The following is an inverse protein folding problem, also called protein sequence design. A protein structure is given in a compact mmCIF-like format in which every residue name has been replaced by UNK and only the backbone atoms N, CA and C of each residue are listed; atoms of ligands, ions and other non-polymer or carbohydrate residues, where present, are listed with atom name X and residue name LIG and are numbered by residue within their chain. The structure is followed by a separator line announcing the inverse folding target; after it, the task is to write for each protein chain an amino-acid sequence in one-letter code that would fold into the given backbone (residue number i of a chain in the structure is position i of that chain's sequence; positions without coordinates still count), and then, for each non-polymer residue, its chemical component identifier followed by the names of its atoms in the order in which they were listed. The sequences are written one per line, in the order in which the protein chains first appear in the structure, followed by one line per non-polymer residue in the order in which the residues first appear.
data_IF_711728457402
#
_entry.id   IF_711728457402
#
_cell.length_a   1.000
_cell.length_b   1.000
_cell.length_c   1.000
_cell.angle_alpha   90.00
_cell.angle_beta   90.00
_cell.angle_gamma   90.00
#
_symmetry.space_group_name_H-M   'P 1'
#
loop_
_entity.id
_entity.type
_entity.pdbx_description
1 polymer ?
#
# COMPACT_ATOMS: atom_id res chain seq x y z
N UNK A 1 -13.09 10.36 17.20
CA UNK A 1 -13.44 11.07 16.35
C UNK A 1 -13.09 9.67 15.25
N UNK A 2 -13.89 9.67 14.54
CA UNK A 2 -13.88 8.57 13.52
C UNK A 2 -12.98 9.29 12.46
N UNK A 3 -12.35 8.58 11.62
CA UNK A 3 -11.29 8.24 10.44
C UNK A 3 -12.19 8.38 9.61
N UNK A 4 -12.32 9.31 8.47
CA UNK A 4 -13.16 9.25 7.18
C UNK A 4 -11.67 8.58 6.03
N UNK A 5 -12.79 7.36 5.79
CA UNK A 5 -12.14 6.34 4.74
C UNK A 5 -12.44 6.67 3.49
N UNK A 6 -11.92 6.61 1.67
CA UNK A 6 -12.12 6.48 0.82
C UNK A 6 -13.38 5.29 0.62
N UNK A 7 -14.50 5.74 -0.30
CA UNK A 7 -15.50 4.67 -0.17
C UNK A 7 -15.20 4.13 -1.29
N UNK A 8 -14.47 4.00 -1.97
CA UNK A 8 -13.83 3.04 -2.93
C UNK A 8 -12.60 3.11 -3.14
N UNK A 9 -11.99 1.60 -3.49
CA UNK A 9 -10.34 1.36 -3.69
C UNK A 9 -10.38 1.12 -5.03
N UNK A 10 -9.78 1.59 -5.75
CA UNK A 10 -8.96 1.50 -6.96
C UNK A 10 -7.94 0.89 -7.12
N UNK A 11 -7.34 0.22 -7.98
CA UNK A 11 -6.30 -0.59 -8.49
C UNK A 11 -6.22 -0.92 -9.85
N UNK A 12 -5.46 -0.68 -10.77
CA UNK A 12 -5.38 -1.04 -12.46
C UNK A 12 -4.46 -1.94 -12.50
N UNK A 13 -4.36 -2.96 -13.47
CA UNK A 13 -3.47 -4.06 -14.20
C UNK A 13 -3.27 -2.78 -15.32
N UNK A 14 -2.41 -3.12 -15.86
CA UNK A 14 -1.92 -2.18 -16.58
C UNK A 14 -0.44 -3.36 -18.04
N UNK A 15 -1.23 -2.96 -19.26
CA UNK A 15 -1.37 -4.21 -20.57
C UNK A 15 -0.64 -3.11 -21.21
N UNK A 16 0.57 -3.75 -22.01
CA UNK A 16 0.89 -3.33 -23.79
C UNK A 16 0.14 -3.91 -24.77
N UNK A 17 0.83 -3.73 -26.37
CA UNK A 17 0.64 -4.45 -27.45
C UNK A 17 0.99 -6.13 -27.06
N UNK A 18 1.78 -6.63 -26.41
CA UNK A 18 1.97 -7.67 -26.23
C UNK A 18 1.68 -8.99 -25.44
N UNK A 19 0.56 -8.15 -25.34
CA UNK A 19 -0.38 -8.89 -23.84
C UNK A 19 -1.58 -8.72 -23.98
N UNK A 20 -2.17 -8.40 -25.04
CA UNK A 20 -3.75 -7.67 -25.18
C UNK A 20 -4.71 -8.76 -24.29
N UNK A 21 -5.91 -7.55 -23.65
CA UNK A 21 -6.64 -7.96 -22.85
C UNK A 21 -7.73 -9.29 -23.71
N UNK A 22 -7.79 -8.80 -25.03
CA UNK A 22 -9.14 -9.89 -25.52
C UNK A 22 -8.19 -10.87 -25.81
N UNK A 23 -7.23 -11.37 -25.23
CA UNK A 23 -6.55 -12.68 -25.51
C UNK A 23 -6.92 -13.55 -23.97
N UNK A 24 -7.24 -13.10 -23.25
CA UNK A 24 -7.32 -13.31 -21.48
C UNK A 24 -8.53 -13.56 -21.52
N UNK A 25 -8.97 -14.71 -21.33
CA UNK A 25 -10.31 -15.78 -20.74
C UNK A 25 -9.71 -16.43 -19.74
N UNK A 26 -10.71 -15.29 -18.43
CA UNK A 26 -10.44 -15.36 -17.33
C UNK A 26 -11.24 -16.39 -16.62
N UNK A 27 -11.10 -17.75 -16.24
CA UNK A 27 -11.88 -18.55 -15.04
C UNK A 27 -12.77 -17.63 -14.22
N UNK A 28 -13.34 -16.90 -14.26
CA UNK A 28 -13.54 -15.89 -13.34
C UNK A 28 -14.27 -16.56 -12.11
N UNK A 29 -14.76 -18.43 -12.41
CA UNK A 29 -14.99 -18.79 -10.54
C UNK A 29 -13.40 -19.58 -10.26
N UNK A 30 -12.15 -19.74 -10.62
CA UNK A 30 -11.31 -20.10 -10.44
C UNK A 30 -10.51 -18.96 -9.40
N UNK A 31 -11.29 -17.94 -10.12
CA UNK A 31 -10.52 -16.42 -9.28
C UNK A 31 -11.24 -15.62 -8.78
N UNK A 32 -12.58 -16.67 -8.29
CA UNK A 32 -13.60 -16.56 -6.90
C UNK A 32 -13.03 -17.57 -5.84
N UNK A 33 -12.88 -18.83 -6.40
CA UNK A 33 -12.78 -19.68 -5.66
C UNK A 33 -11.19 -19.25 -4.52
N UNK A 34 -10.12 -18.86 -5.39
CA UNK A 34 -8.83 -18.35 -4.74
C UNK A 34 -8.80 -17.18 -4.33
N UNK A 35 -9.98 -16.02 -4.20
CA UNK A 35 -10.35 -14.91 -3.15
C UNK A 35 -10.85 -15.79 -2.13
N UNK A 36 -11.75 -16.46 -2.22
CA UNK A 36 -12.35 -16.92 -1.21
C UNK A 36 -11.85 -18.19 -0.20
N UNK A 37 -10.61 -18.64 -0.92
CA UNK A 37 -9.62 -19.83 -0.05
C UNK A 37 -8.84 -18.17 1.23
N UNK A 38 -8.21 -17.04 0.09
CA UNK A 38 -7.68 -16.38 0.83
C UNK A 38 -8.28 -15.87 2.08
N UNK A 39 -9.65 -15.45 2.22
CA UNK A 39 -10.72 -14.59 3.07
C UNK A 39 -10.78 -16.05 3.81
N UNK A 40 -10.90 -17.09 3.63
CA UNK A 40 -10.77 -18.56 5.05
C UNK A 40 -9.80 -18.40 5.54
N UNK A 41 -8.38 -18.18 4.99
CA UNK A 41 -7.16 -18.05 5.60
C UNK A 41 -7.43 -16.55 6.43
N UNK A 42 -7.65 -15.44 6.04
CA UNK A 42 -8.06 -14.30 7.02
C UNK A 42 -9.44 -14.40 8.11
N UNK A 43 -10.18 -14.95 7.89
CA UNK A 43 -11.04 -15.16 9.30
C UNK A 43 -10.51 -16.43 10.36
N UNK A 44 -9.98 -17.11 9.94
CA UNK A 44 -8.92 -17.94 10.69
C UNK A 44 -8.35 -17.15 12.00
N UNK A 45 -7.39 -16.43 11.17
CA UNK A 45 -6.94 -15.77 12.03
C UNK A 45 -7.35 -14.24 12.54
N UNK A 46 -7.89 -13.61 11.90
CA UNK A 46 -9.30 -12.71 12.30
C UNK A 46 -10.10 -12.81 13.47
N UNK A 47 -9.63 -12.25 15.30
CA UNK A 47 -10.17 -12.08 16.09
C UNK A 47 -11.66 -10.98 16.31
N UNK A 48 -12.27 -10.45 14.94
CA UNK A 48 -12.88 -9.55 14.82
C UNK A 48 -14.09 -9.55 13.84
N UNK A 49 -13.75 -9.04 12.35
CA UNK A 49 -14.49 -9.02 11.21
C UNK A 49 -14.27 -10.24 10.59
N UNK A 50 -15.25 -10.82 10.43
CA UNK A 50 -15.89 -12.45 9.77
C UNK A 50 -16.04 -11.78 8.44
N UNK A 51 -15.63 -12.14 6.91
CA UNK A 51 -15.89 -11.51 5.61
C UNK A 51 -16.32 -13.20 5.22
N UNK A 52 -18.08 -12.54 4.51
CA UNK A 52 -18.24 -13.99 4.25
C UNK A 52 -17.61 -14.10 2.71
N UNK A 53 -18.51 -15.10 1.84
CA UNK A 53 -17.48 -15.41 0.93
C UNK A 53 -18.22 -14.67 -0.42
N UNK A 54 -17.14 -14.38 -1.38
CA UNK A 54 -17.95 -13.51 -2.59
C UNK A 54 -18.62 -14.97 -3.39
N UNK A 55 -20.00 -14.40 -3.90
CA UNK A 55 -20.97 -15.26 -4.82
C UNK A 55 -20.85 -14.35 -6.04
N UNK A 56 -20.72 -15.20 -7.31
CA UNK A 56 -20.71 -14.29 -8.51
C UNK A 56 -22.36 -14.11 -8.93
N UNK A 57 -22.01 -12.67 -8.85
CA UNK A 57 -23.68 -12.21 -9.51
C UNK A 57 -22.76 -11.44 -10.70
N UNK A 58 -23.38 -12.22 -12.29
CA UNK A 58 -22.50 -12.06 -13.26
C UNK A 58 -23.90 -11.61 -13.74
N UNK A 59 -23.05 -10.06 -13.99
CA UNK A 59 -24.32 -9.38 -14.86
C UNK A 59 -24.21 -9.55 -16.26
N UNK A 60 -24.82 -10.69 -17.20
CA UNK A 60 -24.52 -10.01 -18.58
C UNK A 60 -24.57 -9.26 -19.16
N UNK A 61 -22.85 -8.87 -19.96
CA UNK A 61 -22.81 -7.93 -20.54
C UNK A 61 -21.91 -7.02 -21.05
N UNK A 62 -20.74 -7.19 -20.17
CA UNK A 62 -19.39 -6.44 -20.42
C UNK A 62 -18.72 -7.60 -19.70
N UNK A 63 -16.69 -7.14 -20.81
CA UNK A 63 -15.60 -7.98 -20.45
C UNK A 63 -15.56 -7.40 -19.12
N UNK A 64 -15.95 -7.89 -18.02
CA UNK A 64 -15.63 -7.98 -16.56
C UNK A 64 -16.61 -8.49 -15.40
N UNK A 65 -16.15 -8.38 -13.99
CA UNK A 65 -17.10 -8.92 -13.49
C UNK A 65 -17.39 -8.32 -12.38
N UNK A 66 -18.87 -8.81 -11.75
CA UNK A 66 -18.77 -7.75 -10.51
C UNK A 66 -19.28 -8.74 -9.56
N UNK A 67 -18.80 -9.00 -8.27
CA UNK A 67 -19.07 -10.06 -7.46
C UNK A 67 -19.31 -9.42 -6.06
N UNK A 68 -20.10 -9.75 -5.28
CA UNK A 68 -20.32 -8.99 -3.86
C UNK A 68 -20.72 -10.44 -2.77
N UNK A 69 -20.51 -9.63 -1.31
CA UNK A 69 -20.80 -10.44 -0.50
C UNK A 69 -21.42 -9.70 0.55
N UNK A 70 -22.57 -8.68 0.29
CA UNK A 70 -23.01 -8.32 1.60
C UNK A 70 -22.16 -6.85 1.96
N UNK A 71 -21.26 -7.26 1.88
CA UNK A 71 -20.31 -6.18 2.59
C UNK A 71 -19.37 -5.69 1.81
N UNK A 72 -18.65 -6.18 0.77
CA UNK A 72 -18.49 -5.29 -0.26
C UNK A 72 -18.56 -5.64 -1.98
N UNK A 73 -18.49 -5.14 -2.71
CA UNK A 73 -18.67 -5.11 -3.91
C UNK A 73 -17.51 -4.95 -4.66
N UNK A 74 -17.37 -5.88 -5.83
CA UNK A 74 -15.92 -5.56 -6.67
C UNK A 74 -16.44 -5.95 -7.77
N UNK A 75 -16.01 -4.32 -8.78
CA UNK A 75 -15.79 -4.49 -10.33
C UNK A 75 -14.70 -4.61 -10.46
N UNK A 76 -14.31 -5.51 -11.61
CA UNK A 76 -13.26 -5.88 -12.29
C UNK A 76 -13.77 -5.76 -13.85
N UNK A 77 -13.32 -4.73 -14.31
CA UNK A 77 -13.42 -4.36 -15.80
C UNK A 77 -12.24 -4.26 -16.98
N UNK A 78 -12.46 -4.97 -17.75
CA UNK A 78 -11.25 -4.80 -19.07
C UNK A 78 -11.72 -3.62 -19.93
N UNK A 79 -11.04 -2.68 -19.95
CA UNK A 79 -10.38 -1.78 -20.40
C UNK A 79 -9.58 -1.99 -22.37
N UNK A 80 -10.03 -1.94 -23.35
CA UNK A 80 -9.38 -1.75 -24.53
C UNK A 80 -8.78 -0.06 -24.65
N UNK A 81 -8.07 0.52 -23.74
CA UNK A 81 -8.09 1.61 -24.15
C UNK A 81 -6.95 1.84 -23.05
N UNK A 82 -6.07 2.46 -22.87
CA UNK A 82 -5.07 3.12 -22.00
C UNK A 82 -5.37 4.04 -20.74
N UNK A 83 -5.55 4.03 -19.86
CA UNK A 83 -5.76 4.68 -18.38
C UNK A 83 -5.34 6.33 -19.05
N UNK A 84 -6.43 7.15 -18.67
CA UNK A 84 -6.33 8.60 -18.98
C UNK A 84 -4.63 8.79 -18.23
N UNK A 85 -4.19 9.92 -18.74
CA UNK A 85 -2.77 10.28 -18.38
C UNK A 85 -3.32 11.04 -17.25
N UNK A 86 -4.24 12.03 -17.43
CA UNK A 86 -4.60 12.52 -15.81
C UNK A 86 -4.83 12.26 -14.76
N UNK A 87 -4.51 10.64 -14.57
CA UNK A 87 -5.02 9.74 -13.20
C UNK A 87 -3.81 9.62 -12.85
N UNK A 88 -2.62 10.43 -13.38
CA UNK A 88 -1.34 9.88 -12.88
C UNK A 88 -0.34 11.04 -12.89
N UNK A 89 -1.37 11.68 -12.84
CA UNK A 89 -0.61 13.62 -12.27
C UNK A 89 0.26 13.60 -11.14
N UNK A 90 -0.22 12.86 -10.03
CA UNK A 90 0.84 13.16 -8.88
C UNK A 90 1.82 12.29 -8.56
N UNK A 91 1.64 10.61 -9.55
CA UNK A 91 2.65 9.93 -9.90
C UNK A 91 3.81 10.68 -10.60
N UNK A 92 3.75 11.31 -11.58
CA UNK A 92 4.58 12.16 -12.66
C UNK A 92 5.27 13.05 -11.96
N UNK A 93 4.69 13.55 -10.93
CA UNK A 93 4.95 14.88 -10.39
C UNK A 93 6.03 14.41 -9.09
N UNK A 94 5.94 12.87 -8.82
CA UNK A 94 6.66 12.50 -7.61
C UNK A 94 8.54 12.61 -7.91
N UNK A 95 9.19 13.02 -7.33
CA UNK A 95 10.75 12.93 -7.70
C UNK A 95 11.11 11.92 -7.30
N UNK A 96 10.18 10.46 -6.34
CA UNK A 96 10.72 9.33 -6.72
C UNK A 96 10.46 8.72 -7.79
N UNK A 97 9.61 8.90 -8.43
CA UNK A 97 9.24 8.01 -10.08
C UNK A 97 10.18 8.36 -10.61
N UNK A 98 10.46 10.06 -10.73
CA UNK A 98 11.21 10.82 -11.51
C UNK A 98 12.66 10.28 -11.57
N UNK A 99 13.26 10.38 -10.36
CA UNK A 99 14.60 9.93 -10.27
C UNK A 99 15.13 8.67 -10.04
N UNK A 100 14.41 7.79 -9.85
CA UNK A 100 14.61 6.61 -8.68
C UNK A 100 13.75 5.31 -9.97
N UNK A 101 12.63 5.53 -10.03
CA UNK A 101 12.24 4.42 -10.83
C UNK A 101 11.57 5.09 -12.34
N UNK A 102 12.41 5.63 -13.28
CA UNK A 102 12.07 6.11 -14.28
C UNK A 102 11.88 5.24 -15.86
N UNK A 103 12.13 3.75 -15.42
CA UNK A 103 11.78 2.89 -16.10
C UNK A 103 10.40 2.64 -15.94
N UNK A 104 9.56 2.74 -15.25
CA UNK A 104 8.35 2.69 -14.31
C UNK A 104 7.30 3.64 -14.90
N UNK A 105 7.83 5.04 -15.43
CA UNK A 105 6.95 5.79 -15.81
C UNK A 105 7.04 5.75 -17.48
N UNK A 106 8.26 5.37 -17.83
CA UNK A 106 8.02 4.72 -19.50
C UNK A 106 7.61 3.63 -19.82
N UNK A 107 7.53 2.57 -18.68
CA UNK A 107 6.08 1.38 -18.89
C UNK A 107 4.90 1.72 -18.78
N UNK A 108 4.82 2.87 -18.19
CA UNK A 108 3.64 3.31 -18.28
C UNK A 108 3.07 4.27 -19.26
N UNK A 109 3.80 4.93 -19.67
CA UNK A 109 3.78 5.38 -21.40
C UNK A 109 3.73 4.42 -22.09
N UNK A 110 3.81 3.52 -22.68
CA UNK A 110 3.40 1.92 -23.40
C UNK A 110 2.29 1.07 -23.18
N UNK A 111 1.63 1.00 -22.31
CA UNK A 111 0.76 0.51 -21.83
C UNK A 111 -0.71 1.27 -23.16
N UNK A 112 -1.36 0.27 -23.42
CA UNK A 112 -2.48 0.48 -24.28
C UNK A 112 -4.23 0.01 -24.02
N UNK A 113 -4.14 -0.94 -22.84
CA UNK A 113 -5.36 -1.63 -22.29
C UNK A 113 -5.32 -1.59 -20.88
N UNK A 114 -6.07 -2.01 -19.99
CA UNK A 114 -6.20 -1.90 -18.66
C UNK A 114 -7.79 -2.92 -17.91
N UNK A 115 -7.01 -3.68 -16.78
CA UNK A 115 -8.18 -3.80 -15.77
C UNK A 115 -8.22 -2.86 -14.85
N UNK A 116 -9.54 -2.59 -14.48
CA UNK A 116 -9.70 -1.57 -13.46
C UNK A 116 -10.52 -2.44 -12.76
N UNK A 117 -9.81 -2.43 -11.45
CA UNK A 117 -10.99 -3.00 -10.07
C UNK A 117 -10.74 -1.98 -9.01
N UNK A 118 -12.22 -2.24 -9.17
CA UNK A 118 -12.95 -1.25 -7.79
C UNK A 118 -13.64 -2.01 -6.54
N UNK A 119 -12.99 -1.84 -5.73
CA UNK A 119 -13.80 -2.60 -4.45
C UNK A 119 -14.39 -1.54 -3.82
N UNK A 120 -15.73 -1.43 -3.18
CA UNK A 120 -16.69 -0.54 -3.08
C UNK A 120 -17.48 -0.99 -1.48
N UNK A 121 -17.48 -0.19 -0.58
CA UNK A 121 -18.57 -0.85 0.74
C UNK A 121 -19.57 -0.45 0.46
N UNK A 122 -20.96 -2.20 0.53
CA UNK A 122 -21.82 -1.62 0.42
C UNK A 122 -22.52 -1.42 2.16
N UNK A 123 -23.03 0.04 2.03
CA UNK A 123 -23.86 0.41 3.05
C UNK A 123 -25.02 -0.10 3.10
N UNK A 124 -25.47 -1.51 3.68
CA UNK A 124 -26.94 -2.24 3.90
C UNK A 124 -26.78 -3.30 2.70
N UNK A 125 -28.39 -3.83 3.15
CA UNK A 125 -28.60 -5.52 2.25
C UNK A 125 -29.06 -4.84 0.81
N UNK A 126 -27.96 -5.79 0.11
CA UNK A 126 -28.27 -5.47 -1.35
C UNK A 126 -29.84 -5.78 -2.21
N UNK A 127 -30.73 -4.58 -1.81
CA UNK A 127 -31.49 -4.59 -2.91
C UNK A 127 -31.17 -4.87 -4.22
N UNK A 128 -31.11 -6.19 -4.97
CA UNK A 128 -30.59 -6.12 -6.46
C UNK A 128 -31.74 -5.23 -7.38
N UNK A 129 -31.22 -4.00 -7.97
CA UNK A 129 -31.66 -3.33 -9.05
C UNK A 129 -30.59 -1.89 -9.17
N UNK A 130 -29.66 -2.25 -9.77
CA UNK A 130 -28.94 -1.20 -10.01
C UNK A 130 -28.42 -1.12 -11.55
N UNK A 131 -29.60 -1.06 -12.27
CA UNK A 131 -29.40 -1.29 -13.97
C UNK A 131 -28.45 -0.33 -14.02
N UNK A 132 -27.56 0.80 -14.60
CA UNK A 132 -27.15 1.34 -15.36
C UNK A 132 -26.91 2.51 -14.78
N UNK A 133 -25.81 3.31 -13.79
CA UNK A 133 -25.46 4.40 -14.15
C UNK A 133 -23.94 5.08 -14.83
N UNK A 134 -23.57 4.91 -15.70
CA UNK A 134 -22.80 5.61 -16.57
C UNK A 134 -22.93 7.19 -16.40
N UNK A 135 -22.91 7.77 -15.33
CA UNK A 135 -22.86 9.18 -15.19
C UNK A 135 -21.04 9.61 -15.08
N UNK A 136 -20.10 10.19 -15.67
CA UNK A 136 -19.47 11.03 -15.71
C UNK A 136 -19.31 11.92 -14.59
N UNK A 137 -19.46 12.41 -13.23
CA UNK A 137 -19.74 13.14 -12.18
C UNK A 137 -18.51 13.07 -11.09
N UNK A 138 -17.37 13.49 -10.97
CA UNK A 138 -16.47 14.20 -10.11
C UNK A 138 -17.72 14.54 -8.85
N UNK A 139 -18.13 13.58 -8.16
CA UNK A 139 -19.02 14.12 -6.60
C UNK A 139 -18.59 13.70 -5.74
N UNK A 140 -18.00 14.73 -4.68
CA UNK A 140 -17.85 14.21 -3.27
C UNK A 140 -17.60 13.11 -2.57
N UNK A 141 -16.49 12.41 -2.85
CA UNK A 141 -16.41 11.05 -2.00
C UNK A 141 -16.40 11.28 -0.80
N UNK A 142 -17.14 11.48 -0.26
CA UNK A 142 -17.03 12.18 1.30
C UNK A 142 -17.29 10.95 2.07
N UNK A 143 -16.54 10.70 3.04
CA UNK A 143 -16.80 9.17 3.60
C UNK A 143 -17.60 8.69 4.51
N UNK A 144 -18.29 7.26 4.44
CA UNK A 144 -19.00 7.09 5.66
C UNK A 144 -18.11 6.91 6.67
N UNK A 145 -18.45 7.15 8.21
CA UNK A 145 -17.89 6.46 8.96
C UNK A 145 -17.74 4.81 9.19
N UNK A 146 -17.02 4.63 8.41
CA UNK A 146 -16.37 2.63 8.61
C UNK A 146 -15.45 2.70 9.56
N UNK A 147 -15.39 2.18 10.26
CA UNK A 147 -14.55 1.68 10.70
C UNK A 147 -13.15 0.54 10.71
N UNK A 148 -12.28 1.11 11.08
CA UNK A 148 -11.14 0.91 10.91
C UNK A 148 -10.69 -0.56 10.41
N UNK A 149 -11.60 -1.74 11.04
CA UNK A 149 -11.34 -3.07 11.05
C UNK A 149 -12.22 -3.18 9.66
N UNK A 150 -13.39 -2.57 8.87
CA UNK A 150 -13.79 -2.96 8.04
C UNK A 150 -12.59 -2.04 6.65
N UNK A 151 -12.25 -1.17 6.86
CA UNK A 151 -11.69 -0.42 5.81
C UNK A 151 -9.97 -1.88 5.61
N UNK A 152 -9.45 -1.71 6.46
CA UNK A 152 -8.43 -2.96 6.60
C UNK A 152 -9.20 -4.31 6.12
N UNK A 153 -10.08 -4.84 6.32
CA UNK A 153 -10.47 -5.74 5.46
C UNK A 153 -11.09 -5.26 4.06
N UNK A 154 -11.23 -4.42 4.03
CA UNK A 154 -11.52 -4.10 2.22
C UNK A 154 -10.16 -3.73 1.40
N UNK A 155 -9.09 -3.23 1.99
CA UNK A 155 -7.75 -3.47 1.76
C UNK A 155 -6.97 -4.93 1.12
N UNK A 156 -7.52 -5.44 2.15
CA UNK A 156 -7.09 -7.22 2.02
C UNK A 156 -7.68 -7.49 1.10
N UNK A 157 -9.36 -7.35 0.72
CA UNK A 157 -9.90 -7.72 -0.65
C UNK A 157 -9.16 -6.99 -1.62
N UNK A 158 -9.59 -5.59 -1.44
CA UNK A 158 -8.86 -5.34 -2.87
C UNK A 158 -6.99 -5.88 -3.16
N UNK A 159 -6.34 -6.33 -2.66
CA UNK A 159 -4.95 -7.16 -2.68
C UNK A 159 -5.53 -8.41 -2.75
N UNK A 160 -6.23 -9.02 -2.39
CA UNK A 160 -6.00 -10.44 -2.72
C UNK A 160 -6.55 -10.22 -4.24
N UNK A 161 -7.72 -9.48 -4.42
CA UNK A 161 -8.53 -9.92 -6.10
C UNK A 161 -7.25 -9.12 -6.61
N UNK A 162 -6.84 -8.39 -6.66
CA UNK A 162 -5.89 -7.67 -7.32
C UNK A 162 -4.46 -8.56 -8.03
N UNK A 163 -3.74 -9.20 -6.78
CA UNK A 163 -2.66 -10.49 -6.81
C UNK A 163 -3.47 -11.59 -7.67
N UNK A 164 -3.99 -11.94 -7.70
CA UNK A 164 -4.87 -13.26 -8.13
C UNK A 164 -4.60 -12.72 -9.94
N UNK A 165 -5.46 -11.64 -10.14
CA UNK A 165 -5.25 -11.12 -11.50
C UNK A 165 -3.92 -11.11 -12.06
N UNK A 166 -3.33 -10.55 -11.31
CA UNK A 166 -2.09 -10.13 -11.53
C UNK A 166 -0.98 -11.70 -11.58
N UNK A 167 -1.08 -12.24 -11.00
CA UNK A 167 -0.36 -13.60 -11.23
C UNK A 167 -1.04 -14.63 -12.44
N UNK A 168 -1.98 -14.37 -12.68
CA UNK A 168 -3.11 -14.85 -13.65
C UNK A 168 -2.80 -14.18 -15.22
N UNK A 169 -2.74 -12.77 -15.28
CA UNK A 169 -2.99 -12.15 -16.63
C UNK A 169 -1.04 -11.23 -16.73
N UNK A 170 -0.51 -11.73 -15.90
CA UNK A 170 0.61 -10.97 -15.91
C UNK A 170 0.90 -9.70 -16.72
N UNK A 171 -0.03 -8.56 -15.83
CA UNK A 171 0.14 -7.25 -16.30
C UNK A 171 1.51 -6.89 -16.43
N UNK A 172 2.07 -5.59 -17.37
CA UNK A 172 3.37 -4.94 -17.48
C UNK A 172 3.44 -4.03 -16.46
N UNK A 173 2.21 -3.69 -15.45
CA UNK A 173 2.06 -2.52 -14.72
C UNK A 173 1.16 -2.94 -13.32
N UNK A 174 1.28 -3.15 -12.15
CA UNK A 174 -0.11 -2.41 -11.47
C UNK A 174 0.08 -1.27 -10.84
N UNK A 175 -1.11 -0.74 -10.96
CA UNK A 175 -1.33 0.57 -10.72
C UNK A 175 -1.91 0.74 -9.01
N UNK A 176 -1.79 0.73 -7.84
CA UNK A 176 -2.06 0.41 -6.66
C UNK A 176 -2.45 1.88 -6.20
N UNK A 177 -4.28 2.30 -6.38
CA UNK A 177 -4.29 3.79 -6.56
C UNK A 177 -4.37 4.72 -5.20
N UNK A 178 -4.48 3.49 -4.01
CA UNK A 178 -4.77 4.03 -2.45
C UNK A 178 -3.38 4.63 -2.16
N UNK A 179 -2.62 4.25 -2.76
CA UNK A 179 -1.24 5.04 -2.29
C UNK A 179 -0.37 5.53 -3.18
N UNK A 180 -1.03 6.00 -4.35
CA UNK A 180 -0.58 6.22 -6.26
C UNK A 180 0.81 5.44 -6.12
N UNK A 181 0.99 4.35 -6.26
CA UNK A 181 2.18 3.63 -6.73
C UNK A 181 2.04 2.74 -7.63
N UNK A 182 2.99 2.50 -8.34
CA UNK A 182 3.69 1.53 -9.28
C UNK A 182 4.46 0.22 -9.40
N UNK A 183 4.00 -0.50 -9.45
CA UNK A 183 5.00 -1.99 -9.32
C UNK A 183 4.56 -3.03 -10.71
N UNK A 184 5.92 -2.99 -11.41
CA UNK A 184 6.18 -4.01 -12.03
C UNK A 184 5.31 -5.79 -11.55
N UNK A 185 5.12 -6.34 -12.42
CA UNK A 185 4.31 -7.71 -11.96
C UNK A 185 4.71 -8.21 -10.61
N UNK A 186 5.94 -8.94 -11.46
CA UNK A 186 6.69 -9.39 -10.35
C UNK A 186 6.98 -8.81 -8.68
N UNK A 187 7.14 -7.64 -8.55
CA UNK A 187 7.35 -6.94 -7.45
C UNK A 187 6.13 -6.81 -6.80
N UNK A 188 4.87 -6.42 -7.62
CA UNK A 188 3.38 -6.32 -7.02
C UNK A 188 3.22 -7.76 -6.22
N UNK A 189 3.42 -8.70 -6.93
CA UNK A 189 3.34 -10.51 -6.17
C UNK A 189 4.03 -10.50 -5.00
N UNK A 190 5.03 -9.93 -4.82
CA UNK A 190 5.96 -9.95 -4.07
C UNK A 190 5.46 -8.95 -2.88
N UNK A 191 5.22 -7.73 -2.90
CA UNK A 191 4.89 -6.85 -2.11
C UNK A 191 3.28 -7.33 -1.32
N UNK A 192 2.66 -7.88 -2.16
CA UNK A 192 1.74 -8.15 -1.85
C UNK A 192 1.10 -9.44 -1.29
N UNK A 193 1.96 -10.12 -1.18
CA UNK A 193 2.12 -11.55 -0.25
C UNK A 193 1.95 -11.83 1.08
N UNK A 194 2.99 -10.42 1.90
CA UNK A 194 2.22 -10.32 3.10
C UNK A 194 0.42 -10.46 3.91
N UNK A 195 -0.25 -10.37 4.62
CA UNK A 195 -1.58 -10.76 5.22
C UNK A 195 -1.76 -8.89 5.16
N UNK A 196 -1.04 -8.03 5.43
CA UNK A 196 -0.65 -6.88 5.70
C UNK A 196 0.41 -6.21 5.27
N UNK A 197 0.21 -5.89 4.06
CA UNK A 197 1.20 -4.88 3.07
C UNK A 197 1.56 -3.55 3.24
N UNK A 198 1.79 -3.82 4.13
CA UNK A 198 2.34 -1.84 4.62
C UNK A 198 3.04 -1.28 3.59
N UNK A 199 3.65 -1.63 2.57
CA UNK A 199 4.04 -1.15 1.24
C UNK A 199 2.93 -0.46 0.63
N UNK A 200 2.03 -1.29 0.40
CA UNK A 200 0.67 -0.83 -0.40
C UNK A 200 -0.20 0.41 0.17
N UNK A 201 0.07 0.44 1.89
CA UNK A 201 -1.07 1.02 2.22
C UNK A 201 -0.46 2.40 2.65
N UNK A 202 1.22 2.57 2.52
CA UNK A 202 1.38 3.57 2.97
C UNK A 202 2.62 4.09 2.01
N UNK A 203 2.06 5.42 1.50
CA UNK A 203 2.97 6.24 0.60
C UNK A 203 3.82 7.49 1.40
N UNK A 204 5.22 7.03 0.89
CA UNK A 204 6.25 8.05 1.60
C UNK A 204 6.26 9.28 1.16
N UNK A 205 6.23 10.25 1.51
CA UNK A 205 6.12 11.81 1.29
C UNK A 205 7.13 12.00 1.72
N UNK A 206 8.34 12.31 0.62
CA UNK A 206 9.78 13.74 1.37
C UNK A 206 9.00 14.71 1.66
N UNK A 207 9.65 15.30 2.52
CA UNK A 207 9.70 16.60 3.10
C UNK A 207 11.34 17.27 3.23
N UNK A 208 11.49 18.87 3.24
CA UNK A 208 12.81 19.25 3.82
C UNK A 208 12.70 20.37 3.72
N UNK A 209 13.87 21.12 5.05
CA UNK A 209 13.67 23.07 5.71
C UNK A 209 14.82 23.00 4.93
N UNK A 210 15.44 22.67 4.00
CA UNK A 210 16.95 22.40 3.85
C UNK A 210 17.78 22.53 4.71
N UNK A 211 17.72 21.98 6.17
CA UNK A 211 18.76 22.15 6.95
C UNK A 211 19.90 21.15 6.02
N UNK A 212 20.91 21.07 6.43
CA UNK A 212 22.72 20.74 6.07
C UNK A 212 23.02 20.17 7.55
N UNK A 213 23.06 18.88 7.30
CA UNK A 213 24.23 17.87 8.36
C UNK A 213 25.26 17.46 7.63
N UNK A 214 26.37 17.30 8.07
CA UNK A 214 27.94 16.69 6.97
C UNK A 214 27.65 17.07 5.47
N UNK A 215 27.26 18.36 5.24
CA UNK A 215 27.28 18.12 3.77
C UNK A 215 26.32 17.77 3.17
N UNK A 216 25.07 17.29 3.77
CA UNK A 216 23.83 16.60 3.06
C UNK A 216 22.59 17.36 3.48
N UNK A 217 21.47 17.70 2.75
CA UNK A 217 20.39 17.95 3.36
C UNK A 217 19.71 16.95 4.01
N UNK A 218 19.39 17.24 5.33
CA UNK A 218 18.08 16.40 5.85
C UNK A 218 16.99 16.31 5.20
N UNK A 219 16.37 15.30 4.94
CA UNK A 219 15.21 14.44 4.54
C UNK A 219 14.28 14.19 6.15
N UNK A 220 12.67 14.65 5.12
CA UNK A 220 11.68 13.85 6.29
C UNK A 220 11.05 13.09 5.86
N UNK A 221 10.53 11.79 6.47
CA UNK A 221 9.42 11.53 5.59
C UNK A 221 7.77 11.38 6.34
N UNK A 222 6.75 11.53 5.58
CA UNK A 222 5.36 11.61 6.03
C UNK A 222 4.78 10.20 5.09
N UNK A 223 4.32 9.56 6.10
CA UNK A 223 3.61 8.30 5.39
C UNK A 223 1.95 7.91 5.58
N UNK A 224 1.55 8.91 4.24
CA UNK A 224 0.45 9.15 3.71
C UNK A 224 -0.45 7.63 3.96
N UNK A 225 -1.40 7.33 4.57
CA UNK A 225 -2.24 6.36 4.94
C UNK A 225 -2.06 5.78 6.21
N UNK A 226 -0.88 6.01 6.42
CA UNK A 226 -0.34 5.65 8.38
C UNK A 226 -1.11 5.59 9.29
N UNK A 227 -2.39 6.79 8.85
CA UNK A 227 -3.44 6.98 9.91
C UNK A 227 -4.61 5.77 9.70
N UNK A 228 -4.57 5.23 7.92
CA UNK A 228 -6.10 4.12 8.30
C UNK A 228 -5.28 2.53 9.06
N UNK A 229 -4.28 2.69 9.48
CA UNK A 229 -3.48 1.16 9.48
C UNK A 229 -3.48 1.90 11.48
N UNK A 230 -3.26 2.74 11.84
CA UNK A 230 -3.11 3.29 13.09
C UNK A 230 -4.81 3.76 13.81
N UNK A 231 -5.31 3.66 13.10
CA UNK A 231 -6.66 3.91 14.32
C UNK A 231 -6.78 5.63 13.93
N UNK A 232 -6.24 6.39 13.03
CA UNK A 232 -6.60 7.67 12.61
C UNK A 232 -5.21 8.63 12.99
N UNK A 233 -3.91 8.24 13.36
CA UNK A 233 -3.14 8.86 13.68
C UNK A 233 -1.93 8.67 12.48
N UNK A 234 -1.48 9.40 12.00
CA UNK A 234 -0.42 9.68 10.91
C UNK A 234 0.78 9.77 11.32
N UNK A 235 1.80 9.11 10.81
CA UNK A 235 3.18 8.89 11.35
C UNK A 235 4.01 9.76 10.40
N UNK A 236 4.63 10.81 11.08
CA UNK A 236 5.59 11.41 10.57
C UNK A 236 7.08 10.98 10.87
N UNK A 237 8.34 10.94 9.99
CA UNK A 237 9.71 10.76 10.60
C UNK A 237 10.27 12.05 10.15
N UNK A 238 10.99 12.45 11.35
CA UNK A 238 11.57 14.33 11.19
C UNK A 238 12.60 14.30 10.50
N UNK A 239 13.16 14.82 9.87
CA UNK A 239 14.08 15.01 9.13
C UNK A 239 15.63 14.56 10.07
N UNK A 240 15.92 13.99 8.94
CA UNK A 240 17.07 13.06 9.85
C UNK A 240 18.44 12.51 8.74
N UNK A 241 19.26 12.20 9.02
CA UNK A 241 20.66 11.99 8.21
C UNK A 241 20.55 10.30 7.75
N UNK A 242 19.49 9.83 7.97
CA UNK A 242 19.66 8.39 6.97
C UNK A 242 18.94 8.29 5.82
N UNK A 243 19.45 8.08 4.01
CA UNK A 243 18.77 8.37 3.32
C UNK A 243 17.35 7.25 3.67
N UNK A 244 16.60 7.67 2.49
CA UNK A 244 15.40 7.91 2.63
C UNK A 244 14.39 6.44 2.53
N UNK A 245 14.83 5.60 2.09
CA UNK A 245 14.68 4.06 2.14
C UNK A 245 14.64 3.74 3.64
N UNK A 246 15.67 4.42 4.53
CA UNK A 246 15.90 3.32 5.24
C UNK A 246 15.35 3.83 6.54
N UNK A 247 14.85 5.33 6.29
CA UNK A 247 14.00 6.38 6.99
C UNK A 247 12.55 6.08 6.46
N UNK A 248 12.18 5.30 5.51
CA UNK A 248 10.89 4.59 5.32
C UNK A 248 10.99 3.36 5.77
N UNK A 249 11.79 2.42 5.78
CA UNK A 249 11.87 1.22 6.65
C UNK A 249 11.79 1.47 8.53
N UNK A 250 12.54 2.52 9.33
CA UNK A 250 11.83 2.97 10.21
C UNK A 250 10.29 3.32 10.37
N UNK A 251 9.70 3.95 9.88
CA UNK A 251 8.24 4.35 9.49
C UNK A 251 7.44 2.80 9.78
N UNK A 252 7.68 1.89 8.69
CA UNK A 252 6.98 0.98 8.25
C UNK A 252 7.20 -0.16 9.38
N UNK A 253 8.23 0.19 10.25
CA UNK A 253 8.65 -1.09 11.37
C UNK A 253 8.22 -0.64 12.24
N UNK A 254 7.92 1.03 13.05
CA UNK A 254 7.23 1.38 13.56
C UNK A 254 5.54 1.43 13.77
N UNK A 255 5.15 1.32 12.76
CA UNK A 255 3.88 1.14 12.05
C UNK A 255 3.33 -0.33 12.49
N UNK A 256 4.55 -1.31 12.12
CA UNK A 256 4.15 -3.08 12.53
C UNK A 256 4.16 -2.87 13.73
N UNK A 257 4.99 -2.58 14.65
CA UNK A 257 5.09 -2.80 15.81
C UNK A 257 3.92 -2.15 16.44
N UNK A 258 3.52 -1.06 16.73
CA UNK A 258 2.50 -0.47 17.00
C UNK A 258 1.15 -1.62 16.64
N UNK A 259 0.98 -1.83 15.48
CA UNK A 259 -0.29 -2.99 14.67
C UNK A 259 0.42 -4.13 16.05
N UNK A 260 1.47 -5.37 15.90
CA UNK A 260 1.10 -6.15 16.78
C UNK A 260 1.39 -5.62 18.27
N UNK A 261 1.28 -4.53 18.71
CA UNK A 261 1.76 -4.15 20.57
C UNK A 261 -0.61 -3.80 20.56
N UNK A 262 -1.14 -3.62 19.44
CA UNK A 262 -2.41 -2.85 19.39
C UNK A 262 -2.55 -2.05 20.43
N UNK A 263 -1.57 -0.95 20.11
CA UNK A 263 -1.82 0.64 20.73
C UNK A 263 -0.79 1.38 19.56
N UNK A 264 -0.57 2.34 19.72
CA UNK A 264 0.23 3.15 19.42
C UNK A 264 1.09 3.88 20.73
N UNK A 265 2.39 4.09 20.85
CA UNK A 265 2.97 4.26 21.31
C UNK A 265 2.74 5.98 22.04
N UNK A 266 2.76 5.68 23.27
CA UNK A 266 2.53 6.82 23.71
C UNK A 266 3.65 8.31 23.85
N UNK A 267 3.46 9.40 23.93
CA UNK A 267 4.54 10.39 24.24
C UNK A 267 5.66 10.19 24.56
N UNK A 268 6.79 10.28 24.12
CA UNK A 268 7.86 10.00 24.94
C UNK A 268 8.40 9.06 25.40
N UNK A 269 7.46 7.66 25.05
CA UNK A 269 7.82 6.48 24.47
C UNK A 269 9.03 6.19 23.28
N UNK A 270 9.83 5.35 23.45
CA UNK A 270 11.06 4.64 22.71
C UNK A 270 10.99 4.08 21.59
N UNK A 271 10.98 4.11 20.47
CA UNK A 271 11.24 2.52 19.82
C UNK A 271 12.23 2.39 19.01
N UNK A 272 12.50 1.49 18.45
CA UNK A 272 14.04 0.99 18.07
C UNK A 272 13.61 -0.61 16.95
N UNK A 273 14.51 -0.45 15.75
CA UNK A 273 14.28 -1.98 15.01
C UNK A 273 15.04 -2.70 15.30
N UNK A 274 16.56 -2.34 16.18
CA UNK A 274 17.50 -2.75 16.49
C UNK A 274 18.01 -2.16 18.00
N UNK A 275 18.60 -2.93 18.92
CA UNK A 275 18.73 -2.76 20.71
C UNK A 275 19.34 -1.58 20.67
N UNK A 276 20.01 -1.11 19.51
CA UNK A 276 21.00 0.26 19.92
C UNK A 276 20.21 1.51 19.51
N UNK A 277 19.27 0.98 18.37
CA UNK A 277 18.40 2.30 17.90
C UNK A 277 17.24 2.69 18.77
N UNK A 278 17.55 4.30 19.52
CA UNK A 278 16.44 4.55 20.10
C UNK A 278 16.05 5.61 19.56
N UNK A 279 14.56 5.89 18.96
CA UNK A 279 13.88 6.91 18.35
C UNK A 279 12.61 7.11 18.98
N UNK A 280 12.93 8.72 19.33
CA UNK A 280 11.69 9.04 19.94
C UNK A 280 10.40 9.43 19.52
N UNK A 281 8.57 9.06 20.05
CA UNK A 281 7.54 8.82 19.72
C UNK A 281 7.34 10.32 20.25
N UNK A 282 6.57 11.37 19.37
CA UNK A 282 6.04 12.80 19.88
C UNK A 282 4.97 12.80 19.17
N UNK A 283 3.99 13.26 20.08
CA UNK A 283 1.98 13.14 19.25
C UNK A 283 2.09 14.48 19.43
N UNK A 284 1.69 15.41 18.38
CA UNK A 284 1.13 16.49 17.94
C UNK A 284 -0.19 16.29 17.85
N UNK A 285 -1.26 17.46 18.80
CA UNK A 285 -2.31 17.48 18.78
C UNK A 285 -2.69 18.09 17.07
N UNK A 286 -3.87 17.72 16.72
CA UNK A 286 -4.69 17.67 15.77
C UNK A 286 -4.63 19.42 15.71
N UNK A 287 -4.45 19.84 14.22
CA UNK A 287 -4.92 21.47 14.15
C UNK A 287 -6.22 21.42 12.37
N UNK A 288 -6.35 22.39 12.28
CA UNK A 288 -7.72 22.66 11.01
C UNK A 288 -7.09 21.73 10.05
N UNK A 289 -5.66 21.64 9.51
CA UNK A 289 -5.02 20.80 8.28
C UNK A 289 -5.26 19.36 8.87
N UNK A 290 -4.76 18.93 10.16
CA UNK A 290 -4.47 17.40 10.36
C UNK A 290 -5.62 17.38 11.96
N UNK A 291 -6.85 17.22 11.96
CA UNK A 291 -7.84 17.16 13.00
C UNK A 291 -7.41 16.29 13.61
N UNK A 292 -7.04 15.05 13.34
CA UNK A 292 -6.65 13.90 14.02
C UNK A 292 -5.37 13.96 14.55
N UNK A 293 -4.22 15.16 14.95
CA UNK A 293 -3.09 14.80 15.08
C UNK A 293 -2.29 14.07 14.34
N UNK A 294 -1.14 13.98 14.76
CA UNK A 294 0.02 12.71 13.77
C UNK A 294 1.05 12.19 15.31
N UNK A 295 1.76 11.02 15.37
CA UNK A 295 3.11 10.71 15.68
C UNK A 295 4.10 11.20 15.29
N UNK A 296 5.12 11.63 15.60
CA UNK A 296 6.53 12.37 15.18
C UNK A 296 7.33 10.69 15.59
N UNK A 297 8.46 10.70 15.24
CA UNK A 297 9.79 9.64 15.40
C UNK A 297 10.32 10.63 15.29
N UNK A 298 11.16 10.90 16.00
CA UNK A 298 12.53 11.51 16.40
C UNK A 298 13.89 10.66 16.58
N UNK A 299 15.10 10.65 15.06
CA UNK A 299 16.17 9.70 15.63
C UNK A 299 17.29 10.94 16.14
N UNK A 300 17.64 10.08 17.69
CA UNK A 300 18.50 10.85 18.22
C UNK A 300 17.97 12.14 18.57
N UNK A 301 19.08 12.88 18.96
CA UNK A 301 18.60 14.33 19.76
C UNK A 301 18.38 15.37 18.92
N UNK A 302 17.49 15.24 17.73
CA UNK A 302 17.01 16.32 16.86
C UNK A 302 15.81 16.68 17.53
N UNK A 303 15.64 18.14 17.78
CA UNK A 303 14.51 18.55 18.13
C UNK A 303 13.71 19.59 17.03
N UNK A 304 13.35 19.29 15.97
CA UNK A 304 13.52 19.80 14.74
C UNK A 304 11.85 19.66 15.16
N UNK A 305 10.71 20.78 14.73
CA UNK A 305 9.26 20.43 15.04
C UNK A 305 9.16 20.85 13.60
N UNK A 306 8.46 19.79 13.15
CA UNK A 306 7.77 20.07 11.56
C UNK A 306 6.95 21.02 11.53
N UNK A 307 7.04 21.88 10.32
CA UNK A 307 6.21 23.28 10.00
C UNK A 307 5.46 22.20 9.12
N UNK A 308 3.90 21.97 9.40
CA UNK A 308 3.09 21.36 8.77
C UNK A 308 2.79 22.28 7.68
N UNK A 309 2.61 22.11 6.30
CA UNK A 309 2.15 23.04 5.36
C UNK A 309 1.71 22.16 4.45
N UNK A 310 -0.09 22.06 4.11
CA UNK A 310 -0.81 20.82 3.54
C UNK A 310 -0.74 21.31 2.09
N UNK A 311 -0.07 22.11 1.72
CA UNK A 311 0.63 22.07 0.29
C UNK A 311 1.75 21.10 0.17
N UNK A 312 2.10 20.56 -0.62
CA UNK A 312 3.07 19.72 -0.74
C UNK A 312 4.13 21.19 -1.46
N UNK A 313 5.00 21.15 -0.48
CA UNK A 313 6.13 21.54 -1.01
C UNK A 313 6.91 20.50 -1.65
N UNK A 314 6.74 20.32 -2.91
CA UNK A 314 7.77 19.05 -3.63
C UNK A 314 9.38 19.99 -3.77
N UNK A 315 9.88 19.20 -2.23
CA UNK A 315 11.62 19.68 -2.73
C UNK A 315 11.74 19.35 -3.81
N UNK A 316 12.54 20.09 -4.56
CA UNK A 316 13.37 20.00 -6.33
C UNK A 316 14.92 19.63 -5.68
N UNK A 317 15.11 19.13 -4.11
CA UNK A 317 16.32 19.07 -3.90
C UNK A 317 16.83 17.66 -4.71
N UNK A 318 17.73 17.77 -6.16
CA UNK A 318 18.43 16.82 -5.77
C UNK A 318 18.90 15.64 -5.08
N UNK A 319 18.16 14.51 -5.00
CA UNK A 319 18.54 13.13 -4.11
C UNK A 319 19.70 12.76 -4.51
N UNK A 320 20.19 12.26 -3.54
CA UNK A 320 21.59 11.53 -4.12
C UNK A 320 21.22 9.97 -4.24
N UNK A 321 21.97 10.17 -5.79
CA UNK A 321 22.03 9.09 -6.56
C UNK A 321 22.62 7.40 -5.77
N UNK A 322 23.56 8.00 -4.93
CA UNK A 322 24.46 6.67 -4.07
C UNK A 322 23.52 5.36 -3.94
N UNK A 323 22.04 5.73 -3.93
CA UNK A 323 21.95 4.21 -3.05
C UNK A 323 20.56 3.66 -3.72
N UNK A 324 20.92 3.83 -4.78
CA UNK A 324 19.55 3.28 -6.03
C UNK A 324 20.03 1.87 -6.28
N UNK A 325 19.93 0.99 -5.79
CA UNK A 325 20.03 -0.22 -5.63
C UNK A 325 18.30 -0.92 -5.85
N UNK A 326 17.91 -1.99 -6.57
CA UNK A 326 16.66 -2.36 -6.61
C UNK A 326 16.27 -2.51 -5.37
N UNK A 327 14.99 -1.79 -5.01
CA UNK A 327 14.82 -2.08 -3.59
C UNK A 327 13.97 -3.41 -3.28
N UNK A 328 14.06 -4.31 -2.70
CA UNK A 328 13.39 -5.10 -2.32
C UNK A 328 13.55 -5.17 -0.81
N UNK A 329 11.97 -4.90 -0.08
CA UNK A 329 12.43 -4.66 1.18
C UNK A 329 12.86 -6.29 1.93
N UNK A 330 14.01 -6.47 2.01
CA UNK A 330 14.44 -7.42 3.25
C UNK A 330 13.79 -6.87 4.84
N UNK A 331 12.17 -7.48 4.82
CA UNK A 331 11.38 -7.29 6.05
C UNK A 331 11.60 -9.38 6.08
N UNK A 332 12.81 -9.29 6.60
CA UNK A 332 12.94 -10.59 7.37
C UNK A 332 12.04 -10.10 8.70
N UNK A 333 11.60 -11.57 8.49
CA UNK A 333 10.55 -11.74 9.77
C UNK A 333 11.16 -10.89 11.34
N UNK A 334 10.82 -10.03 11.63
CA UNK A 334 11.69 -9.25 13.01
C UNK A 334 10.96 -10.25 14.40
N UNK A 335 11.44 -11.26 14.53
CA UNK A 335 11.78 -12.26 15.53
C UNK A 335 12.07 -11.60 16.82
N UNK A 336 11.04 -10.83 17.27
CA UNK A 336 11.30 -10.46 18.93
C UNK A 336 11.32 -12.14 19.32
N UNK A 337 12.26 -12.31 19.97
CA UNK A 337 12.36 -13.01 21.07
C UNK A 337 11.16 -13.00 22.35
N UNK A 338 10.31 -13.85 21.97
CA UNK A 338 9.66 -14.30 22.88
C UNK A 338 9.92 -15.99 22.86
N UNK A 339 10.29 -16.95 23.94
CA UNK A 339 10.93 -18.15 23.95
C UNK A 339 9.43 -18.83 23.61
N UNK A 340 9.52 -19.29 22.95
CA UNK A 340 8.95 -20.66 22.46
C UNK A 340 9.29 -21.60 20.89
N UNK A 341 9.75 -22.24 21.38
CA UNK A 341 10.08 -23.45 20.25
C UNK A 341 9.33 -23.53 19.35
N UNK A 342 10.13 -23.16 18.18
CA UNK A 342 9.47 -23.46 16.85
C UNK A 342 10.45 -24.94 15.87
N UNK A 343 9.76 -25.95 15.57
CA UNK A 343 10.11 -26.79 15.03
C UNK A 343 10.68 -26.77 13.56
N UNK A 344 11.82 -26.93 12.93
CA UNK A 344 12.30 -27.79 11.88
C UNK A 344 11.86 -27.34 10.44
N UNK A 345 11.11 -26.42 10.16
CA UNK A 345 10.20 -25.99 8.75
C UNK A 345 11.09 -24.93 8.05
N UNK A 346 11.60 -23.86 9.20
CA UNK A 346 12.30 -22.72 8.87
C UNK A 346 13.69 -22.74 8.60
N UNK A 347 14.70 -23.78 8.35
CA UNK A 347 15.85 -24.22 8.42
C UNK A 347 16.30 -24.66 6.92
N UNK A 348 14.94 -25.12 6.41
CA UNK A 348 15.27 -25.61 4.82
C UNK A 348 15.21 -24.40 3.93
N UNK A 349 14.28 -23.69 4.40
CA UNK A 349 13.83 -22.44 3.29
C UNK A 349 15.23 -21.31 2.99
N UNK A 350 15.96 -20.90 4.37
CA UNK A 350 17.04 -20.55 4.47
C UNK A 350 18.55 -20.87 3.96
N UNK A 351 18.08 -22.54 4.05
CA UNK A 351 19.07 -23.21 3.29
C UNK A 351 19.14 -23.09 1.16
N UNK A 352 17.90 -22.87 1.27
CA UNK A 352 17.93 -22.69 -0.52
C UNK A 352 18.19 -21.36 -0.95
N UNK A 353 17.47 -20.32 0.19
CA UNK A 353 18.16 -18.88 -0.48
C UNK A 353 19.33 -18.91 -0.61
N UNK A 354 20.76 -19.59 0.16
CA UNK A 354 22.18 -19.65 0.92
C UNK A 354 22.85 -19.87 -0.82
N UNK A 355 22.03 -20.95 -1.19
CA UNK A 355 22.97 -21.57 -2.33
C UNK A 355 22.16 -21.09 -3.66
N UNK A 356 21.02 -19.84 -4.12
CA UNK A 356 20.70 -19.43 -5.08
C UNK A 356 21.90 -18.16 -5.12
N UNK A 357 22.50 -17.65 -4.19
CA UNK A 357 23.21 -16.00 -4.27
C UNK A 357 24.79 -16.52 -4.15
N UNK A 358 24.53 -17.57 -4.03
CA UNK A 358 26.56 -18.43 -4.65
C UNK A 358 26.70 -18.88 -6.02
N UNK A 359 25.63 -18.90 -6.20
CA UNK A 359 25.36 -19.07 -8.52
C UNK A 359 25.62 -17.79 -9.10
N UNK A 360 25.22 -16.56 -8.60
CA UNK A 360 25.55 -15.13 -8.73
C UNK A 360 26.87 -14.68 -9.16
N UNK A 361 27.31 -15.81 -8.37
CA UNK A 361 28.69 -14.99 -8.18
C UNK A 361 29.78 -15.64 -8.63
N UNK A 362 29.87 -16.01 -9.40
CA UNK A 362 30.90 -16.64 -11.14
C UNK A 362 30.62 -15.81 -12.19
#
# INVERSE_FOLDING_TARGET
MSATYPRTLQTALLFDETAPLPSIDFDWQEVIDCVNEALFGYNKKASGLKLPEFENQRTAGDKGMVIGNGLFQIHAICHEAPVASANFTQLRASPIYADMQPHLLRMLGSHTCHISIKVTHCAGPISGDSAGSDAAGASDDMGQTEGQLTFEARLFVAKTFAWVLADLAAPLLVHWGQSDQLYQNDHFLRVAEPDIPLILYVHPVLFSSGTVHDGEILTGLRGLGSQHVLGGKGVVLAENPYPWNESYEIMLAFITYCRQLGRVLNDSETFGRRTDEKIRVVHHSGDTNVPSGFVQLVVGNATATPKFTPKAAQSTAKYSRAGAVLWLPFIAGVGIMAGASLGGGAAQILEALSSTIQLAGR
#
